data_IF_366068638753
#
_entry.id   IF_366068638753
#
_cell.length_a   1.000
_cell.length_b   1.000
_cell.length_c   1.000
_cell.angle_alpha   90.00
_cell.angle_beta   90.00
_cell.angle_gamma   90.00
#
_symmetry.space_group_name_H-M   'P 1'
#
loop_
_entity.id
_entity.type
_entity.pdbx_description
1 polymer ?
#
# COMPACT_ATOMS: atom_id res chain seq x y z
N UNK A 1 13.05 -9.81 20.74
CA UNK A 1 12.56 -8.19 20.33
C UNK A 1 11.72 -7.66 19.24
N UNK A 2 10.41 -6.82 19.41
CA UNK A 2 9.67 -6.18 18.71
C UNK A 2 10.19 -5.08 18.14
N UNK A 3 10.82 -4.51 16.77
CA UNK A 3 11.17 -3.56 16.28
C UNK A 3 10.09 -2.73 16.50
N UNK A 4 10.19 -1.36 17.28
CA UNK A 4 9.55 -0.43 17.60
C UNK A 4 9.76 0.45 16.38
N UNK A 5 8.49 0.57 15.55
CA UNK A 5 8.20 1.57 14.26
C UNK A 5 8.48 2.50 14.80
N UNK A 6 9.49 3.64 13.82
CA UNK A 6 9.60 4.62 14.19
C UNK A 6 8.54 5.86 13.41
N UNK A 7 8.43 6.59 14.33
CA UNK A 7 7.12 7.83 13.40
C UNK A 7 7.91 8.57 12.09
N UNK A 8 9.25 8.51 11.97
CA UNK A 8 10.10 9.32 11.08
C UNK A 8 9.62 8.27 9.79
N UNK A 9 9.77 7.15 9.90
CA UNK A 9 9.31 6.00 8.76
C UNK A 9 8.08 6.21 8.18
N UNK A 10 7.09 5.93 9.53
CA UNK A 10 5.66 5.88 9.01
C UNK A 10 5.01 7.27 8.13
N UNK A 11 5.37 7.96 9.01
CA UNK A 11 5.99 9.77 7.99
C UNK A 11 6.14 9.49 6.26
N UNK A 12 7.56 8.92 6.68
CA UNK A 12 8.13 8.69 4.87
C UNK A 12 7.33 7.96 4.39
N UNK A 13 6.76 6.69 4.69
CA UNK A 13 5.44 6.21 3.94
C UNK A 13 3.93 6.03 3.78
N UNK A 14 3.91 7.40 4.44
CA UNK A 14 2.50 7.79 4.30
C UNK A 14 2.72 9.19 2.87
N UNK A 15 3.66 9.67 2.87
CA UNK A 15 3.88 10.47 1.90
C UNK A 15 3.84 10.05 0.39
N UNK A 16 4.24 8.73 0.29
CA UNK A 16 4.11 8.03 -1.04
C UNK A 16 3.09 7.66 -1.39
N UNK A 17 1.80 7.12 -0.38
CA UNK A 17 0.64 6.48 -0.39
C UNK A 17 -0.33 7.34 -0.35
N UNK A 18 -0.32 8.40 0.84
CA UNK A 18 -1.90 9.03 1.43
C UNK A 18 -1.68 10.78 0.32
N UNK A 19 -2.75 10.91 0.12
CA UNK A 19 -3.06 11.93 -0.64
C UNK A 19 -2.41 13.71 0.32
N UNK A 20 -2.60 14.24 -0.02
CA UNK A 20 -1.65 16.18 0.38
C UNK A 20 -2.75 16.35 1.25
N UNK A 21 -4.11 16.48 1.21
CA UNK A 21 -5.29 16.79 2.27
C UNK A 21 -5.24 15.97 3.28
N UNK A 22 -4.95 14.76 3.00
CA UNK A 22 -4.63 13.87 4.36
C UNK A 22 -3.69 14.26 5.56
N UNK A 23 -2.53 14.08 4.37
CA UNK A 23 -1.21 14.29 5.83
C UNK A 23 -1.17 15.84 5.98
N UNK A 24 -1.93 16.57 5.77
CA UNK A 24 -2.13 18.22 5.91
C UNK A 24 -3.13 18.08 7.61
N UNK A 25 -4.04 17.34 7.41
CA UNK A 25 -4.65 16.71 8.71
C UNK A 25 -3.97 15.84 9.92
N UNK A 26 -2.99 15.25 9.41
CA UNK A 26 -2.30 14.78 10.54
C UNK A 26 -0.84 15.16 11.09
N UNK A 27 -0.64 15.94 10.02
CA UNK A 27 0.31 16.91 10.78
C UNK A 27 -0.45 18.18 11.98
N UNK A 28 -1.39 18.35 12.22
CA UNK A 28 -1.76 18.87 13.08
C UNK A 28 -2.03 18.26 14.50
N UNK A 29 -2.00 16.90 13.84
CA UNK A 29 -1.80 16.39 15.83
C UNK A 29 -0.61 16.41 15.95
N UNK A 30 -1.38 16.77 17.66
CA UNK A 30 0.48 16.71 18.35
C UNK A 30 1.01 15.71 19.23
N UNK A 31 0.12 15.03 19.58
CA UNK A 31 0.39 14.12 20.70
C UNK A 31 1.12 12.83 19.80
N UNK A 32 2.09 12.72 20.06
CA UNK A 32 3.22 11.68 19.39
C UNK A 32 2.14 10.54 18.68
N UNK A 33 2.20 9.49 20.16
CA UNK A 33 1.58 8.05 19.93
C UNK A 33 0.67 8.05 19.25
N UNK A 34 -0.58 9.19 19.47
CA UNK A 34 -1.72 9.12 18.67
C UNK A 34 -1.46 9.18 17.50
N UNK A 35 -0.70 10.04 16.85
CA UNK A 35 -0.51 10.09 15.08
C UNK A 35 0.52 9.06 14.51
N UNK A 36 0.79 8.58 15.79
CA UNK A 36 2.19 7.18 15.40
C UNK A 36 0.62 6.40 14.74
N UNK A 37 -0.14 5.81 15.57
CA UNK A 37 -0.92 4.66 15.92
C UNK A 37 -2.66 5.11 14.66
N UNK A 38 -2.64 6.27 14.31
CA UNK A 38 -3.44 6.98 13.27
C UNK A 38 -2.24 6.79 11.98
N UNK A 39 -1.69 7.08 12.44
CA UNK A 39 -0.65 7.01 10.65
C UNK A 39 -0.32 5.03 10.20
N UNK A 40 -0.14 4.40 11.59
CA UNK A 40 -0.71 2.75 10.95
C UNK A 40 -1.33 2.26 10.45
N UNK A 41 -2.84 3.05 11.16
CA UNK A 41 -3.97 2.57 10.44
C UNK A 41 -4.57 3.04 9.19
N UNK A 42 -3.57 4.47 8.99
CA UNK A 42 -4.35 5.20 7.39
C UNK A 42 -3.40 4.11 6.65
N UNK A 43 -2.24 4.13 6.64
CA UNK A 43 -1.30 3.39 5.91
C UNK A 43 -1.65 2.31 5.19
N UNK A 44 -2.14 1.08 6.52
CA UNK A 44 -2.62 -0.21 6.29
C UNK A 44 -4.19 0.36 5.65
N UNK A 45 -5.01 0.93 6.21
CA UNK A 45 -5.99 0.75 5.15
C UNK A 45 -5.98 1.60 3.75
N UNK A 46 -5.22 2.40 3.42
CA UNK A 46 -4.67 2.59 2.25
C UNK A 46 -4.08 1.52 1.50
N UNK A 47 -2.96 1.13 1.86
CA UNK A 47 -2.59 -0.32 0.79
C UNK A 47 -3.63 -1.29 0.49
N UNK A 48 -4.57 -1.33 1.62
CA UNK A 48 -6.15 -2.30 1.32
C UNK A 48 -6.92 -1.64 0.05
N UNK A 49 -6.63 -0.43 0.29
CA UNK A 49 -7.59 -0.01 -0.43
C UNK A 49 -7.16 -0.23 -2.32
N UNK A 50 -6.13 0.29 -2.56
CA UNK A 50 -4.98 -0.17 -3.56
C UNK A 50 -5.49 -0.99 -3.94
N UNK A 51 -5.00 -2.36 -3.15
CA UNK A 51 -5.19 -3.76 -3.33
C UNK A 51 -6.79 -3.92 -3.97
N UNK A 52 -7.59 -3.22 -3.62
CA UNK A 52 -8.81 -3.43 -3.82
C UNK A 52 -9.37 -3.17 -5.29
N UNK A 53 -8.73 -1.85 -5.18
CA UNK A 53 -8.81 -1.24 -6.65
C UNK A 53 -7.95 -2.05 -8.43
N UNK A 54 -6.70 -2.76 -7.58
CA UNK A 54 -6.17 -3.42 -8.80
C UNK A 54 -7.26 -4.52 -9.17
N UNK A 55 -7.64 -5.38 -7.92
CA UNK A 55 -8.45 -6.78 -8.14
C UNK A 55 -9.49 -6.43 -8.80
N UNK A 56 -10.17 -4.42 -8.66
CA UNK A 56 -12.00 -4.71 -9.40
C UNK A 56 -11.22 -4.55 -10.97
N UNK A 57 -10.31 -3.83 -11.07
CA UNK A 57 -9.92 -3.57 -12.23
C UNK A 57 -9.11 -4.58 -12.98
N UNK A 58 -8.89 -5.80 -12.49
CA UNK A 58 -8.29 -7.09 -13.01
C UNK A 58 -9.40 -7.88 -13.49
N UNK A 59 -10.37 -7.66 -12.87
CA UNK A 59 -11.67 -8.32 -12.97
C UNK A 59 -12.50 -7.72 -14.36
N UNK A 60 -12.14 -6.53 -14.64
CA UNK A 60 -13.06 -5.59 -15.74
C UNK A 60 -11.90 -5.95 -17.15
N UNK A 61 -10.89 -6.37 -16.93
CA UNK A 61 -9.53 -6.48 -17.93
C UNK A 61 -9.80 -8.17 -18.39
N UNK A 62 -10.41 -8.92 -17.40
CA UNK A 62 -11.02 -10.40 -17.43
C UNK A 62 -12.11 -10.80 -18.47
N UNK A 63 -13.07 -10.15 -17.81
CA UNK A 63 -14.46 -9.88 -18.42
C UNK A 63 -14.43 -9.07 -20.03
N UNK A 64 -13.47 -8.82 -20.21
CA UNK A 64 -13.26 -8.10 -21.90
C UNK A 64 -12.09 -9.06 -22.62
N UNK A 65 -12.08 -10.14 -22.32
CA UNK A 65 -11.53 -11.54 -22.73
C UNK A 65 -9.77 -11.28 -22.67
N UNK A 66 -9.32 -10.08 -21.72
CA UNK A 66 -7.83 -10.59 -21.63
C UNK A 66 -6.80 -10.85 -21.03
N UNK A 67 -5.67 -11.54 -21.49
CA UNK A 67 -4.54 -12.08 -20.97
C UNK A 67 -4.42 -11.40 -19.39
N UNK A 68 -5.01 -11.80 -18.41
CA UNK A 68 -4.80 -11.38 -17.14
C UNK A 68 -3.87 -12.38 -15.93
N UNK A 69 -3.17 -13.21 -16.99
CA UNK A 69 -2.81 -14.60 -16.04
C UNK A 69 -1.16 -13.92 -14.94
N UNK A 70 -0.56 -13.14 -15.75
CA UNK A 70 0.63 -12.51 -14.97
C UNK A 70 0.43 -11.35 -13.68
N UNK A 71 -1.05 -10.91 -13.77
CA UNK A 71 -1.83 -9.32 -13.42
C UNK A 71 -1.98 -10.12 -12.49
N UNK A 72 -3.00 -11.49 -12.03
CA UNK A 72 -3.28 -11.84 -11.32
C UNK A 72 -2.42 -12.54 -9.94
N UNK A 73 -1.37 -13.57 -11.05
CA UNK A 73 -0.99 -13.70 -9.59
C UNK A 73 0.40 -12.67 -9.05
N UNK A 74 0.66 -11.55 -9.96
CA UNK A 74 0.94 -10.76 -9.14
C UNK A 74 0.18 -9.74 -8.14
N UNK A 75 -1.01 -9.81 -8.35
CA UNK A 75 -2.33 -8.76 -7.61
C UNK A 75 -2.45 -10.07 -6.06
N UNK A 76 -2.23 -11.34 -6.57
CA UNK A 76 -2.36 -12.12 -5.17
C UNK A 76 -1.28 -12.02 -4.35
N UNK A 77 0.30 -11.72 -4.98
CA UNK A 77 1.46 -11.68 -4.08
C UNK A 77 1.30 -10.35 -3.53
N UNK A 78 0.83 -9.14 -3.94
CA UNK A 78 0.65 -7.89 -3.57
C UNK A 78 -0.50 -7.64 -2.11
N UNK A 79 -1.26 -8.69 -2.03
CA UNK A 79 -2.07 -9.03 -0.75
C UNK A 79 -1.31 -9.58 0.03
N UNK A 80 -0.44 -10.59 0.06
CA UNK A 80 0.83 -11.19 1.04
C UNK A 80 1.13 -10.28 1.73
N UNK A 81 2.18 -9.15 0.51
CA UNK A 81 2.98 -8.36 1.22
C UNK A 81 2.53 -7.48 1.78
N UNK A 82 1.22 -6.85 1.57
CA UNK A 82 0.39 -5.94 2.52
C UNK A 82 0.69 -6.43 4.11
N UNK A 83 -0.19 -7.77 4.13
CA UNK A 83 -0.08 -8.20 5.52
C UNK A 83 0.83 -8.15 5.90
N UNK A 84 1.90 -8.58 5.37
CA UNK A 84 3.23 -9.11 6.22
C UNK A 84 4.19 -7.52 6.27
N UNK A 85 4.22 -6.17 5.56
CA UNK A 85 4.52 -5.35 5.84
C UNK A 85 4.00 -4.55 7.39
N UNK A 86 2.57 -4.81 6.99
CA UNK A 86 1.68 -4.09 8.04
C UNK A 86 2.00 -4.62 9.91
N UNK A 87 2.34 -5.86 9.71
CA UNK A 87 3.14 -6.52 10.65
C UNK A 87 4.26 -5.58 11.70
N UNK A 88 5.41 -5.87 10.44
CA UNK A 88 6.62 -5.40 10.81
C UNK A 88 6.92 -4.01 10.12
N UNK A 89 6.30 -2.94 9.70
CA UNK A 89 6.27 -1.77 8.96
C UNK A 89 8.11 -1.34 8.42
N UNK A 90 8.45 -2.57 7.65
CA UNK A 90 10.12 -2.65 7.56
C UNK A 90 10.42 -2.20 6.28
N UNK A 91 10.92 -0.95 6.31
CA UNK A 91 11.39 -0.15 4.55
C UNK A 91 11.64 -1.30 3.62
N UNK A 92 12.29 -1.86 3.70
CA UNK A 92 12.72 -2.88 2.58
C UNK A 92 11.33 -3.54 2.06
N UNK A 93 10.77 -4.02 2.98
CA UNK A 93 9.46 -4.98 2.60
C UNK A 93 8.29 -3.45 1.97
N UNK A 94 8.15 -2.40 2.54
CA UNK A 94 7.25 -1.08 1.44
C UNK A 94 8.12 -1.02 0.73
N UNK A 95 9.54 -0.59 0.00
CA UNK A 95 10.07 -0.64 -1.08
C UNK A 95 9.35 -1.79 -1.99
N UNK A 96 9.56 -2.70 -1.64
CA UNK A 96 9.41 -4.11 -2.38
C UNK A 96 7.75 -3.81 -2.64
N UNK A 97 7.25 -3.52 -1.99
CA UNK A 97 5.37 -3.24 -2.25
C UNK A 97 5.04 -2.20 -3.28
N UNK A 98 5.50 -1.08 -3.14
CA UNK A 98 5.81 0.34 -4.04
C UNK A 98 5.46 -0.41 -5.33
N UNK A 99 7.06 -1.18 -5.02
CA UNK A 99 7.60 -1.56 -6.95
C UNK A 99 6.74 -2.67 -7.57
N UNK A 100 6.32 -3.51 -6.51
CA UNK A 100 5.44 -4.44 -6.81
C UNK A 100 4.01 -4.21 -7.29
N UNK A 101 3.37 -2.66 -6.69
CA UNK A 101 2.12 -1.96 -7.05
C UNK A 101 2.57 -1.21 -9.06
N UNK A 102 3.48 -0.46 -8.59
CA UNK A 102 4.27 0.26 -9.91
C UNK A 102 3.93 -0.75 -11.11
N UNK A 103 4.88 -2.36 -11.06
CA UNK A 103 4.64 -3.00 -11.87
C UNK A 103 3.47 -3.64 -12.16
N UNK A 104 2.41 -4.31 -11.31
CA UNK A 104 1.24 -4.39 -11.68
C UNK A 104 0.15 -3.33 -12.97
N UNK A 105 0.47 -1.93 -11.86
CA UNK A 105 -0.12 -1.19 -12.93
C UNK A 105 0.96 -0.82 -14.49
N UNK A 106 2.06 -0.89 -14.30
CA UNK A 106 2.35 -0.85 -16.13
C UNK A 106 1.77 -2.12 -16.64
N UNK A 107 1.59 -3.52 -15.93
CA UNK A 107 1.00 -4.54 -16.81
C UNK A 107 -0.17 -4.10 -17.60
N UNK A 108 -1.07 -3.61 -16.66
CA UNK A 108 -2.21 -3.36 -16.44
C UNK A 108 -2.85 -2.39 -17.72
N UNK A 109 -1.35 -1.59 -18.12
CA UNK A 109 -1.67 -0.78 -19.21
C UNK A 109 -0.79 -1.21 -20.43
N UNK A 110 -0.71 -2.57 -19.93
CA UNK A 110 -0.03 -3.15 -21.80
C UNK A 110 -0.75 -3.93 -22.13
N UNK A 111 -2.13 -4.64 -21.12
CA UNK A 111 -2.88 -5.53 -21.80
C UNK A 111 -4.11 -4.96 -22.34
#
# INVERSE_FOLDING_TARGET
MEKKVELKDLVGYSKLILDKKILKKIKKVKDKEEKKDLLIHLIKKELEMIHYDIVRKVRKLEIKGKDIFSIEVKSSLLQTKINYFVINFNKKDFKNLILLIIDIKKEMKNV
#
